data_IF_072847497446
#
_entry.id   IF_072847497446
#
_cell.length_a   1.000
_cell.length_b   1.000
_cell.length_c   1.000
_cell.angle_alpha   90.00
_cell.angle_beta   90.00
_cell.angle_gamma   90.00
#
_symmetry.space_group_name_H-M   'P 1'
#
loop_
_entity.id
_entity.type
_entity.pdbx_description
1 polymer ?
#
# COMPACT_ATOMS: atom_id res chain seq x y z
N UNK A 1 -34.14 20.58 44.87
CA UNK A 1 -34.32 19.11 45.01
C UNK A 1 -35.31 18.46 44.11
N UNK A 2 -36.16 18.83 42.91
CA UNK A 2 -36.88 18.59 41.17
C UNK A 2 -35.78 18.53 40.22
N UNK A 3 -34.75 19.35 40.26
CA UNK A 3 -33.57 19.36 39.15
C UNK A 3 -32.59 18.11 39.38
N UNK A 4 -32.24 18.02 40.31
CA UNK A 4 -31.05 17.06 40.74
C UNK A 4 -31.69 15.48 40.82
N UNK A 5 -32.89 15.32 41.05
CA UNK A 5 -33.46 14.00 41.01
C UNK A 5 -34.08 13.51 39.07
N UNK A 6 -33.85 14.58 38.06
CA UNK A 6 -33.93 14.62 37.20
C UNK A 6 -33.29 13.93 36.30
N UNK A 7 -31.65 14.62 36.79
CA UNK A 7 -30.55 14.44 35.73
C UNK A 7 -29.80 13.20 36.56
N UNK A 8 -30.71 12.86 38.60
CA UNK A 8 -30.02 11.27 38.66
C UNK A 8 -30.90 10.14 37.47
N UNK A 9 -32.43 10.04 37.48
CA UNK A 9 -32.82 9.28 36.63
C UNK A 9 -32.83 9.46 35.30
N UNK A 10 -32.30 10.43 34.68
CA UNK A 10 -31.43 10.54 33.16
C UNK A 10 -30.45 9.84 33.23
N UNK A 11 -29.23 9.93 34.13
CA UNK A 11 -28.29 9.53 34.84
C UNK A 11 -28.49 7.85 34.91
N UNK A 12 -29.75 7.79 35.76
CA UNK A 12 -29.93 6.07 36.16
C UNK A 12 -29.99 5.33 34.63
N UNK A 13 -31.03 5.99 33.85
CA UNK A 13 -31.73 5.23 32.27
C UNK A 13 -30.32 5.17 31.40
N UNK A 14 -29.46 6.00 31.36
CA UNK A 14 -27.86 6.16 30.46
C UNK A 14 -27.36 5.30 31.25
N UNK A 15 -27.16 4.49 32.36
CA UNK A 15 -26.49 3.99 33.61
C UNK A 15 -26.93 2.47 32.89
N UNK A 16 -28.48 1.89 33.14
CA UNK A 16 -29.14 0.99 33.67
C UNK A 16 -30.31 0.43 32.19
N UNK A 17 -30.04 1.36 30.95
CA UNK A 17 -31.03 1.22 30.14
C UNK A 17 -30.83 0.54 29.00
N UNK A 18 -29.64 0.42 28.48
CA UNK A 18 -28.82 -0.10 27.18
C UNK A 18 -28.56 -1.39 27.40
N UNK A 19 -28.02 -2.18 28.33
CA UNK A 19 -27.38 -3.19 28.63
C UNK A 19 -28.49 -4.63 28.50
N UNK A 20 -30.14 -4.40 29.73
CA UNK A 20 -31.15 -5.56 29.85
C UNK A 20 -31.51 -5.27 28.78
N UNK A 21 -32.39 -4.50 27.62
CA UNK A 21 -33.23 -4.43 26.57
C UNK A 21 -32.21 -4.83 25.46
N UNK A 22 -30.87 -4.66 25.23
CA UNK A 22 -30.20 -4.78 23.68
C UNK A 22 -29.81 -6.66 24.33
N UNK A 23 -30.12 -6.81 25.58
CA UNK A 23 -29.62 -8.61 25.69
C UNK A 23 -30.85 -9.56 25.57
N UNK A 24 -32.21 -8.71 26.34
CA UNK A 24 -33.22 -9.43 25.52
C UNK A 24 -33.42 -9.29 24.07
N UNK A 25 -33.28 -8.33 23.35
CA UNK A 25 -33.28 -8.21 22.00
C UNK A 25 -32.79 -9.46 20.81
N UNK A 26 -31.16 -9.36 21.38
CA UNK A 26 -30.39 -10.60 20.82
C UNK A 26 -31.36 -11.74 21.51
N UNK A 27 -31.41 -11.88 22.61
CA UNK A 27 -32.10 -13.38 23.05
C UNK A 27 -32.93 -13.54 22.28
N UNK A 28 -34.53 -12.95 22.25
CA UNK A 28 -35.53 -12.78 21.32
C UNK A 28 -35.04 -13.34 19.84
N UNK A 29 -34.71 -12.62 19.36
CA UNK A 29 -33.81 -13.14 17.74
C UNK A 29 -32.98 -14.24 17.64
N UNK A 30 -32.44 -14.43 18.79
CA UNK A 30 -31.71 -16.36 18.52
C UNK A 30 -32.85 -16.91 19.01
N UNK A 31 -33.89 -16.83 19.77
CA UNK A 31 -34.68 -17.94 20.32
C UNK A 31 -36.06 -18.23 19.08
N UNK A 32 -35.74 -16.66 18.11
CA UNK A 32 -36.97 -16.77 17.34
C UNK A 32 -36.10 -18.09 15.61
N UNK A 33 -34.75 -17.94 16.02
CA UNK A 33 -34.15 -18.82 15.22
C UNK A 33 -34.07 -20.21 15.47
N UNK A 34 -33.97 -20.48 16.26
CA UNK A 34 -33.69 -21.68 17.07
C UNK A 34 -35.29 -22.74 17.05
N UNK A 35 -36.68 -21.71 17.58
CA UNK A 35 -37.60 -22.21 17.39
C UNK A 35 -38.68 -22.17 15.75
N UNK A 36 -38.06 -21.91 14.70
CA UNK A 36 -38.28 -21.43 13.63
C UNK A 36 -38.80 -23.17 13.19
N UNK A 37 -39.20 -23.17 12.28
CA UNK A 37 -39.33 -24.63 11.85
C UNK A 37 -38.75 -24.18 10.06
N UNK A 38 -38.42 -22.87 9.33
CA UNK A 38 -37.46 -22.66 8.77
C UNK A 38 -36.37 -21.37 8.99
N UNK A 39 -35.33 -22.19 9.92
CA UNK A 39 -34.20 -20.93 10.61
C UNK A 39 -33.51 -20.18 9.03
N UNK A 40 -33.54 -21.05 7.55
CA UNK A 40 -32.81 -20.44 7.36
C UNK A 40 -33.56 -18.82 6.38
N UNK A 41 -34.64 -18.80 6.59
CA UNK A 41 -34.98 -17.41 6.31
C UNK A 41 -34.47 -16.09 6.95
N UNK A 42 -34.09 -16.33 8.48
CA UNK A 42 -33.22 -15.24 8.85
C UNK A 42 -31.83 -15.02 8.16
N UNK A 43 -31.25 -15.71 7.54
CA UNK A 43 -29.75 -15.57 7.51
C UNK A 43 -29.40 -13.97 6.46
N UNK A 44 -30.39 -13.35 6.01
CA UNK A 44 -30.24 -12.10 5.31
C UNK A 44 -30.40 -11.07 6.15
N UNK A 45 -30.13 -11.20 7.79
CA UNK A 45 -31.20 -10.39 8.56
C UNK A 45 -29.94 -10.80 9.55
N UNK A 46 -29.07 -11.69 10.18
CA UNK A 46 -27.96 -12.05 10.85
C UNK A 46 -27.25 -11.12 10.99
N UNK A 47 -26.30 -10.58 9.76
CA UNK A 47 -25.65 -9.71 10.13
C UNK A 47 -25.89 -8.21 10.72
N UNK A 48 -27.05 -7.97 10.42
CA UNK A 48 -27.55 -6.31 11.00
C UNK A 48 -27.88 -6.86 12.73
N UNK A 49 -28.51 -7.82 12.76
CA UNK A 49 -28.96 -8.29 13.90
C UNK A 49 -27.78 -8.60 15.17
N UNK A 50 -27.18 -9.18 14.61
CA UNK A 50 -25.62 -9.65 15.94
C UNK A 50 -24.20 -8.59 15.63
N UNK A 51 -24.52 -7.76 14.90
CA UNK A 51 -23.20 -7.23 14.52
C UNK A 51 -23.31 -6.07 15.60
N UNK A 52 -24.46 -5.36 16.29
CA UNK A 52 -23.97 -4.36 17.79
C UNK A 52 -23.61 -5.24 18.68
N UNK A 53 -23.57 -6.42 18.96
CA UNK A 53 -23.36 -7.00 20.32
C UNK A 53 -22.03 -7.68 20.09
N UNK A 54 -21.20 -8.09 18.76
CA UNK A 54 -20.02 -9.00 18.72
C UNK A 54 -19.19 -8.22 19.52
N UNK A 55 -19.32 -7.42 20.19
CA UNK A 55 -17.78 -6.77 21.18
C UNK A 55 -18.57 -6.67 22.28
N UNK A 56 -19.46 -7.38 22.86
CA UNK A 56 -19.58 -6.92 24.54
C UNK A 56 -19.17 -8.47 25.10
N UNK A 57 -18.64 -8.65 25.78
CA UNK A 57 -18.23 -10.11 26.26
C UNK A 57 -19.70 -10.95 26.78
N UNK A 58 -20.53 -10.26 27.39
CA UNK A 58 -21.54 -11.45 27.82
C UNK A 58 -22.41 -11.98 26.31
N UNK A 59 -22.38 -11.16 25.58
CA UNK A 59 -23.44 -10.63 24.06
C UNK A 59 -22.82 -11.95 23.46
N UNK A 60 -21.16 -11.80 23.38
CA UNK A 60 -20.92 -12.48 22.50
C UNK A 60 -20.64 -14.10 22.92
N UNK A 61 -20.21 -14.23 24.40
CA UNK A 61 -20.99 -15.69 24.79
C UNK A 61 -22.19 -15.85 24.54
N UNK A 62 -23.20 -15.22 24.63
CA UNK A 62 -24.64 -16.17 23.97
C UNK A 62 -24.81 -16.46 22.64
N UNK A 63 -23.86 -15.35 21.97
CA UNK A 63 -23.48 -15.81 20.38
C UNK A 63 -22.80 -17.15 19.95
N UNK A 64 -22.09 -17.25 20.60
CA UNK A 64 -20.72 -18.43 20.48
C UNK A 64 -22.08 -19.63 20.89
N UNK A 65 -23.14 -19.68 22.01
CA UNK A 65 -23.83 -20.89 22.85
C UNK A 65 -24.57 -21.03 21.23
N UNK A 66 -25.32 -19.58 20.45
CA UNK A 66 -26.08 -20.07 19.81
C UNK A 66 -25.25 -20.81 18.27
N UNK A 67 -23.81 -20.41 18.21
CA UNK A 67 -23.37 -21.03 16.83
C UNK A 67 -22.92 -22.29 17.07
N UNK A 68 -22.81 -22.89 18.39
CA UNK A 68 -22.72 -23.86 19.46
C UNK A 68 -24.26 -24.72 18.84
N UNK A 69 -24.90 -24.45 18.98
CA UNK A 69 -26.42 -24.71 18.74
C UNK A 69 -27.06 -25.25 17.43
N UNK A 70 -26.01 -24.16 16.42
CA UNK A 70 -26.58 -24.41 15.37
C UNK A 70 -25.71 -25.38 14.00
N UNK A 71 -24.31 -25.68 15.11
CA UNK A 71 -23.40 -26.28 14.74
C UNK A 71 -24.10 -27.89 14.19
N UNK A 72 -24.17 -28.74 13.06
CA UNK A 72 -24.56 -30.20 13.17
C UNK A 72 -26.42 -30.08 12.86
N UNK A 73 -26.76 -28.61 13.18
CA UNK A 73 -28.01 -28.40 12.37
C UNK A 73 -28.49 -27.81 11.40
N UNK A 74 -27.97 -26.78 11.19
CA UNK A 74 -28.21 -25.76 10.01
C UNK A 74 -26.71 -24.52 9.73
N UNK A 75 -26.11 -25.58 8.97
CA UNK A 75 -25.25 -25.50 8.28
C UNK A 75 -25.11 -24.18 7.90
N UNK A 76 -25.88 -23.19 6.96
CA UNK A 76 -26.04 -21.76 6.80
C UNK A 76 -25.75 -20.68 8.28
N UNK A 77 -26.76 -20.92 9.00
CA UNK A 77 -26.50 -20.09 10.07
C UNK A 77 -25.09 -20.32 11.11
N UNK A 78 -24.60 -21.57 10.97
CA UNK A 78 -24.05 -21.75 11.98
C UNK A 78 -22.76 -21.05 10.75
N UNK A 79 -22.31 -21.09 9.64
CA UNK A 79 -21.42 -20.60 8.82
C UNK A 79 -21.75 -18.91 8.97
N UNK A 80 -23.25 -18.31 8.74
CA UNK A 80 -22.79 -16.99 9.05
C UNK A 80 -22.39 -16.46 11.04
N UNK A 81 -22.89 -16.84 11.56
CA UNK A 81 -22.13 -16.59 12.90
C UNK A 81 -20.85 -16.65 13.28
N UNK A 82 -20.36 -17.91 12.55
CA UNK A 82 -19.35 -18.25 12.71
C UNK A 82 -18.18 -17.39 12.22
N UNK A 83 -18.28 -16.87 11.03
CA UNK A 83 -17.59 -15.78 10.62
C UNK A 83 -17.39 -14.46 10.82
N UNK A 84 -18.50 -14.00 11.16
CA UNK A 84 -19.20 -12.99 12.24
C UNK A 84 -18.51 -13.21 13.77
N UNK A 85 -18.32 -13.87 13.97
CA UNK A 85 -17.35 -13.86 15.59
C UNK A 85 -16.21 -13.90 14.99
N UNK A 86 -15.70 -14.43 14.15
CA UNK A 86 -14.29 -14.34 13.26
C UNK A 86 -13.46 -13.26 12.97
N UNK A 87 -14.79 -12.58 12.81
CA UNK A 87 -14.51 -11.07 11.87
C UNK A 87 -14.25 -10.01 13.40
N UNK A 88 -14.89 -9.88 14.53
CA UNK A 88 -14.89 -9.20 15.25
C UNK A 88 -14.43 -9.67 16.32
N UNK A 89 -13.56 -11.06 16.30
CA UNK A 89 -12.63 -11.42 17.16
C UNK A 89 -11.09 -10.96 16.91
N UNK A 90 -10.23 -11.09 18.21
CA UNK A 90 -9.02 -10.78 17.82
C UNK A 90 -8.24 -11.79 17.98
N UNK A 91 -8.45 -13.39 18.76
CA UNK A 91 -8.10 -14.41 18.51
C UNK A 91 -7.75 -15.10 17.94
N UNK A 92 -6.55 -15.14 16.83
CA UNK A 92 -6.24 -16.41 16.02
C UNK A 92 -6.50 -18.07 16.36
N UNK A 93 -6.46 -18.24 18.00
CA UNK A 93 -6.71 -19.81 17.87
C UNK A 93 -8.26 -19.48 18.29
N UNK A 94 -9.07 -18.76 18.58
CA UNK A 94 -10.45 -18.55 18.80
C UNK A 94 -11.30 -18.86 17.14
N UNK A 95 -10.19 -17.99 16.15
CA UNK A 95 -10.59 -17.89 14.69
C UNK A 95 -10.64 -19.49 14.32
N UNK A 96 -9.22 -19.95 14.32
CA UNK A 96 -8.66 -21.49 14.03
C UNK A 96 -10.36 -22.38 14.31
N UNK A 97 -10.16 -22.25 15.59
CA UNK A 97 -11.59 -23.95 16.23
C UNK A 97 -12.85 -23.01 15.57
N UNK A 98 -13.41 -21.87 15.25
CA UNK A 98 -14.59 -21.82 15.31
C UNK A 98 -14.40 -22.59 13.70
N UNK A 99 -13.55 -22.18 12.52
CA UNK A 99 -13.50 -22.63 11.44
C UNK A 99 -13.56 -23.78 10.99
N UNK A 100 -12.31 -24.51 11.69
CA UNK A 100 -12.43 -25.83 11.95
C UNK A 100 -13.36 -26.99 11.98
N UNK A 101 -14.72 -25.82 12.79
CA UNK A 101 -15.90 -26.82 12.93
C UNK A 101 -17.01 -26.71 11.91
N UNK A 102 -16.41 -25.14 10.93
CA UNK A 102 -17.92 -25.57 9.86
C UNK A 102 -17.16 -26.49 9.15
N UNK A 103 -18.37 -26.65 7.87
CA UNK A 103 -18.63 -27.47 6.87
C UNK A 103 -17.47 -26.95 5.79
N UNK A 104 -17.01 -27.94 5.27
CA UNK A 104 -16.08 -27.14 4.21
C UNK A 104 -16.82 -26.99 3.05
N UNK A 105 -16.45 -25.86 2.11
CA UNK A 105 -17.52 -25.09 1.44
C UNK A 105 -17.23 -25.95 -0.11
N UNK A 106 -18.43 -25.70 -0.94
CA UNK A 106 -18.63 -26.94 -2.08
C UNK A 106 -18.10 -26.45 -3.26
N UNK A 107 -17.19 -25.21 -3.22
CA UNK A 107 -17.05 -24.58 -4.20
C UNK A 107 -16.07 -23.29 -3.80
N UNK A 108 -15.40 -22.50 -4.70
CA UNK A 108 -14.82 -21.15 -4.02
C UNK A 108 -16.18 -19.89 -3.76
N UNK A 109 -15.98 -19.03 -3.26
CA UNK A 109 -16.89 -18.16 -2.95
C UNK A 109 -16.25 -17.04 -2.40
N UNK A 110 -16.09 -16.16 -3.18
CA UNK A 110 -15.45 -14.64 -2.31
C UNK A 110 -16.93 -13.59 -2.78
N UNK A 111 -17.15 -12.52 -1.92
CA UNK A 111 -18.32 -11.13 -1.66
C UNK A 111 -17.05 -10.35 -1.77
N UNK A 112 -16.73 -9.39 -2.66
CA UNK A 112 -16.47 -7.89 -2.89
C UNK A 112 -17.19 -6.78 -1.91
N UNK A 113 -16.84 -5.88 -1.77
CA UNK A 113 -17.28 -4.38 -1.45
C UNK A 113 -18.24 -4.19 -2.10
N UNK A 114 -18.11 -4.40 -3.53
CA UNK A 114 -19.04 -3.71 -5.17
C UNK A 114 -20.00 -4.51 -4.91
N UNK A 115 -20.55 -5.98 -4.14
CA UNK A 115 -21.35 -6.67 -4.07
C UNK A 115 -21.83 -6.01 -2.83
N UNK A 116 -22.53 -4.87 -3.08
CA UNK A 116 -23.47 -4.34 -2.06
C UNK A 116 -24.26 -5.22 -0.59
N UNK A 117 -24.35 -5.02 0.02
CA UNK A 117 -24.59 -5.32 1.70
C UNK A 117 -26.60 -5.90 1.51
N UNK A 118 -26.78 -6.41 0.62
CA UNK A 118 -28.01 -6.46 -0.13
C UNK A 118 -28.35 -8.03 0.59
N UNK A 119 -29.20 -8.23 1.34
CA UNK A 119 -30.36 -9.21 1.74
C UNK A 119 -30.21 -10.17 0.84
N UNK A 120 -30.12 -10.02 -0.30
CA UNK A 120 -30.41 -10.79 -1.40
C UNK A 120 -29.32 -12.08 -1.68
N UNK A 121 -28.21 -11.81 -0.73
CA UNK A 121 -26.55 -12.58 -0.81
C UNK A 121 -27.41 -14.09 0.29
N UNK A 122 -26.77 -15.15 -0.69
CA UNK A 122 -26.74 -16.38 -0.02
C UNK A 122 -26.12 -16.17 1.74
N UNK A 123 -25.89 -15.50 1.96
CA UNK A 123 -25.33 -15.58 3.89
C UNK A 123 -25.71 -13.84 4.25
N UNK A 124 -26.48 -13.58 3.49
CA UNK A 124 -26.80 -11.91 4.16
C UNK A 124 -25.79 -10.55 4.34
N UNK A 125 -24.75 -10.80 3.47
CA UNK A 125 -23.38 -10.23 3.65
C UNK A 125 -22.24 -10.67 4.97
N UNK A 126 -23.15 -11.48 5.70
CA UNK A 126 -21.62 -12.29 6.58
C UNK A 126 -20.44 -12.74 6.21
N UNK A 127 -20.45 -13.04 4.85
CA UNK A 127 -19.00 -13.47 4.45
C UNK A 127 -18.30 -12.53 3.35
N UNK A 128 -19.04 -11.07 3.78
CA UNK A 128 -17.84 -9.71 3.39
C UNK A 128 -16.23 -9.93 4.12
N UNK A 129 -15.40 -9.70 2.86
CA UNK A 129 -14.13 -9.95 3.02
C UNK A 129 -13.64 -11.46 3.59
N UNK A 130 -14.65 -12.52 3.33
CA UNK A 130 -14.02 -13.72 3.35
C UNK A 130 -13.92 -14.27 2.08
N UNK A 131 -13.14 -15.33 2.59
CA UNK A 131 -13.32 -15.93 0.58
C UNK A 131 -12.63 -17.39 1.17
N UNK A 132 -13.61 -18.46 0.12
CA UNK A 132 -13.64 -19.67 0.67
C UNK A 132 -13.32 -20.25 -0.30
N UNK A 133 -12.63 -21.45 -0.02
CA UNK A 133 -11.63 -22.56 -1.11
C UNK A 133 -12.33 -23.58 -0.59
N UNK A 134 -12.68 -23.92 -2.27
CA UNK A 134 -13.00 -25.97 -2.25
C UNK A 134 -12.56 -26.70 -1.41
N UNK A 135 -11.22 -26.61 -1.51
CA UNK A 135 -9.84 -27.30 -0.69
C UNK A 135 -10.39 -27.18 0.94
N UNK A 136 -11.39 -26.41 1.44
CA UNK A 136 -11.24 -25.74 2.94
C UNK A 136 -10.53 -24.88 3.11
N UNK A 137 -9.78 -24.54 2.40
CA UNK A 137 -9.00 -23.01 3.28
C UNK A 137 -10.12 -22.38 2.83
N UNK A 138 -9.48 -21.35 4.26
CA UNK A 138 -10.58 -19.85 4.08
C UNK A 138 -9.48 -19.32 4.40
N UNK A 139 -9.58 -17.96 3.76
CA UNK A 139 -9.04 -16.17 4.02
C UNK A 139 -10.00 -15.53 4.61
N UNK A 140 -9.91 -15.00 5.84
CA UNK A 140 -10.39 -13.47 6.19
C UNK A 140 -10.02 -12.74 6.13
N UNK A 141 -10.50 -11.64 5.57
CA UNK A 141 -9.63 -9.67 5.35
C UNK A 141 -9.79 -9.04 6.10
N UNK A 142 -9.30 -7.87 5.97
CA UNK A 142 -9.74 -6.55 6.86
C UNK A 142 -9.83 -7.48 8.41
N UNK A 143 -9.08 -7.93 9.08
CA UNK A 143 -8.93 -8.38 10.47
C UNK A 143 -8.29 -7.07 10.98
N UNK A 144 -8.75 -6.61 12.20
CA UNK A 144 -8.12 -5.71 12.89
C UNK A 144 -7.03 -6.88 14.07
N UNK A 145 -6.19 -5.47 14.51
CA UNK A 145 -4.93 -6.31 14.68
C UNK A 145 -5.15 -7.31 15.83
N UNK A 146 -4.73 -8.60 15.97
CA UNK A 146 -4.69 -9.49 16.24
C UNK A 146 -4.26 -9.81 17.85
N UNK A 147 -4.98 -9.93 18.98
CA UNK A 147 -4.56 -10.26 20.34
C UNK A 147 -3.54 -11.84 20.32
N UNK A 148 -2.31 -11.87 20.06
CA UNK A 148 -1.08 -12.80 19.86
C UNK A 148 -0.55 -12.77 21.48
N UNK A 149 -0.65 -13.62 22.19
CA UNK A 149 0.36 -13.12 23.42
C UNK A 149 1.51 -13.42 23.15
N UNK A 150 2.33 -13.07 22.61
CA UNK A 150 3.94 -12.82 22.23
C UNK A 150 4.14 -11.33 22.27
N UNK A 151 4.87 -10.37 23.05
CA UNK A 151 4.92 -9.31 22.56
C UNK A 151 5.74 -8.82 21.45
N UNK A 152 6.40 -9.86 20.53
CA UNK A 152 7.39 -9.69 19.93
C UNK A 152 7.06 -9.83 18.54
N UNK A 153 5.35 -10.20 18.31
CA UNK A 153 5.24 -10.70 16.67
C UNK A 153 4.28 -9.89 15.57
N UNK A 154 3.83 -8.91 16.06
CA UNK A 154 3.41 -7.56 15.19
C UNK A 154 3.76 -6.29 15.66
N UNK A 155 2.97 -5.94 16.75
CA UNK A 155 2.79 -4.14 17.47
C UNK A 155 4.66 -4.15 17.13
N UNK A 156 5.33 -5.24 17.72
CA UNK A 156 6.96 -4.82 18.18
C UNK A 156 7.52 -4.53 16.66
N UNK A 157 6.83 -5.26 15.90
CA UNK A 157 7.13 -5.23 14.00
C UNK A 157 6.63 -4.38 13.48
N UNK A 158 5.41 -3.74 13.90
CA UNK A 158 4.94 -2.02 13.06
C UNK A 158 5.99 -1.08 13.71
N UNK A 159 6.74 -0.92 15.21
CA UNK A 159 7.14 -0.19 15.52
C UNK A 159 8.83 -0.50 15.54
N UNK A 160 9.56 -1.23 15.22
CA UNK A 160 10.45 -1.64 15.06
C UNK A 160 11.03 -1.50 13.52
N UNK A 161 9.79 -1.31 12.72
CA UNK A 161 10.15 -1.02 11.04
C UNK A 161 9.18 -0.16 10.45
N UNK A 162 8.75 0.74 11.11
CA UNK A 162 7.12 1.78 10.50
C UNK A 162 7.66 1.90 8.93
N UNK A 163 8.75 2.33 8.44
CA UNK A 163 8.87 2.40 6.82
C UNK A 163 8.60 1.40 5.93
N UNK A 164 9.23 -0.30 6.99
CA UNK A 164 8.91 -1.26 6.18
C UNK A 164 7.27 -1.84 5.88
N UNK A 165 6.40 -1.59 7.18
CA UNK A 165 5.12 -1.99 7.18
C UNK A 165 4.22 -0.35 6.68
N UNK A 166 4.69 1.07 6.89
CA UNK A 166 3.83 1.97 5.68
C UNK A 166 3.91 1.50 4.17
N UNK A 167 5.11 0.91 4.04
CA UNK A 167 5.06 0.50 2.27
C UNK A 167 3.98 -0.58 2.01
N UNK A 168 3.74 -1.39 3.63
CA UNK A 168 2.56 -2.41 3.33
C UNK A 168 1.29 -1.81 3.41
N UNK A 169 1.07 -0.80 4.47
CA UNK A 169 0.28 0.17 5.32
C UNK A 169 -0.35 1.00 4.96
N UNK A 170 -0.02 1.24 4.00
CA UNK A 170 -0.76 2.31 2.94
C UNK A 170 -2.01 1.88 2.17
N UNK A 171 -2.85 1.57 2.83
CA UNK A 171 -4.13 1.01 2.43
C UNK A 171 -4.33 -0.36 2.59
N UNK A 172 -3.53 -1.12 2.77
CA UNK A 172 -2.97 -2.67 2.97
C UNK A 172 -3.89 -3.57 4.61
N UNK A 173 -5.14 -3.98 4.66
CA UNK A 173 -5.63 -4.46 5.55
C UNK A 173 -5.01 -5.83 5.98
N UNK A 174 -4.94 -6.45 7.27
CA UNK A 174 -4.34 -7.65 7.49
C UNK A 174 -5.32 -8.78 7.50
N UNK A 175 -4.53 -9.49 6.63
CA UNK A 175 -5.44 -11.60 6.66
C UNK A 175 -5.37 -12.25 7.55
N UNK A 176 -5.92 -13.40 7.93
CA UNK A 176 -5.74 -14.30 8.37
C UNK A 176 -6.20 -15.63 7.35
N UNK A 177 -4.91 -16.65 7.22
CA UNK A 177 -5.25 -17.33 5.88
C UNK A 177 -5.77 -18.64 6.84
N UNK A 178 -6.72 -19.75 7.43
CA UNK A 178 -6.58 -20.62 7.48
C UNK A 178 -6.55 -21.86 6.69
N UNK A 179 -5.56 -23.02 7.13
CA UNK A 179 -5.40 -23.67 6.50
C UNK A 179 -5.81 -25.28 7.00
N UNK A 180 -6.74 -26.65 6.74
CA UNK A 180 -7.09 -27.48 7.24
C UNK A 180 -6.13 -28.23 8.44
N UNK A 181 -4.52 -28.03 7.30
CA UNK A 181 -3.71 -28.50 7.61
C UNK A 181 -3.03 -28.64 9.08
N UNK A 182 -3.37 -27.08 9.81
CA UNK A 182 -3.36 -26.54 11.14
C UNK A 182 -2.23 -26.18 10.87
N UNK A 183 -1.74 -25.47 9.61
CA UNK A 183 -0.44 -24.64 8.96
C UNK A 183 -1.25 -23.44 9.14
N UNK A 184 -1.46 -22.29 9.73
CA UNK A 184 -2.45 -21.25 9.06
C UNK A 184 -1.07 -19.89 9.17
N UNK A 185 -1.75 -18.71 8.52
CA UNK A 185 -0.66 -17.59 8.62
C UNK A 185 -1.99 -16.36 8.99
N UNK A 186 -0.79 -15.83 9.42
CA UNK A 186 -1.76 -14.46 9.71
C UNK A 186 -0.91 -13.04 9.53
N UNK A 187 -1.21 -12.10 9.14
CA UNK A 187 -0.66 -10.83 8.48
C UNK A 187 -0.93 -10.36 6.78
N UNK A 188 0.72 -9.92 6.26
CA UNK A 188 0.18 -9.54 4.80
C UNK A 188 0.49 -10.44 3.90
N UNK A 189 -0.14 -11.10 3.23
CA UNK A 189 0.10 -12.33 1.97
C UNK A 189 0.07 -11.72 0.71
N UNK A 190 1.08 -12.45 -0.82
CA UNK A 190 0.89 -12.32 -1.88
C UNK A 190 0.85 -13.29 -2.59
N UNK A 191 0.02 -13.63 -3.53
CA UNK A 191 -0.03 -14.64 -4.32
C UNK A 191 1.35 -15.25 -4.44
N UNK A 192 1.54 -16.66 -4.48
CA UNK A 192 2.94 -17.66 -5.08
C UNK A 192 3.15 -17.17 -6.20
N UNK A 193 4.50 -17.15 -6.08
CA UNK A 193 5.61 -17.01 -7.48
C UNK A 193 5.14 -15.15 -8.09
N UNK A 194 4.27 -14.78 -7.66
CA UNK A 194 4.47 -13.16 -7.90
C UNK A 194 5.57 -12.38 -7.34
N UNK A 195 6.36 -10.79 -8.04
CA UNK A 195 7.38 -10.84 -8.07
C UNK A 195 6.84 -9.21 -6.46
N UNK A 196 8.01 -9.04 -6.04
CA UNK A 196 7.53 -8.08 -4.92
C UNK A 196 9.10 -6.94 -6.07
N UNK A 197 7.72 -5.87 -5.83
CA UNK A 197 8.68 -4.69 -6.10
C UNK A 197 9.37 -3.76 -5.37
N UNK A 198 10.49 -2.68 -5.93
CA UNK A 198 11.64 -2.22 -5.44
C UNK A 198 10.99 -1.50 -3.57
N UNK A 199 10.04 -1.06 -3.63
CA UNK A 199 8.94 -0.80 -2.50
C UNK A 199 8.52 -1.72 -1.33
N UNK A 200 8.76 -2.95 -1.72
CA UNK A 200 8.46 -4.41 -1.27
C UNK A 200 6.85 -4.38 -1.16
N UNK A 201 6.21 -3.67 -1.84
CA UNK A 201 4.95 -4.27 -3.00
C UNK A 201 4.70 -5.20 -3.38
N UNK A 202 3.71 -6.24 -2.90
CA UNK A 202 3.57 -6.97 -4.29
C UNK A 202 2.87 -6.83 -5.26
N UNK A 203 3.40 -7.79 -6.44
CA UNK A 203 2.85 -7.24 -7.69
C UNK A 203 0.93 -7.86 -7.54
N UNK A 204 0.89 -8.71 -6.72
CA UNK A 204 -0.48 -9.08 -6.10
C UNK A 204 -0.63 -9.34 -5.09
N UNK A 205 -1.07 -8.82 -4.46
CA UNK A 205 -1.79 -8.81 -3.20
C UNK A 205 -3.30 -9.27 -2.83
N UNK A 206 -3.47 -10.37 -1.97
CA UNK A 206 -4.70 -10.94 -1.58
C UNK A 206 -5.88 -10.01 -1.92
N UNK A 207 -5.72 -8.91 -1.41
CA UNK A 207 -6.95 -7.73 -2.10
C UNK A 207 -6.93 -7.48 -3.02
N UNK A 208 -6.19 -7.64 -4.05
CA UNK A 208 -6.26 -6.88 -5.89
C UNK A 208 -6.78 -7.68 -6.63
N UNK A 209 -7.16 -8.95 -6.51
CA UNK A 209 -7.83 -10.17 -7.80
C UNK A 209 -8.80 -10.41 -7.52
N UNK A 210 -9.50 -11.07 -5.84
CA UNK A 210 -10.41 -11.71 -6.28
C UNK A 210 -12.05 -11.01 -6.85
N UNK A 211 -11.46 -9.57 -7.14
CA UNK A 211 -12.65 -9.39 -7.84
C UNK A 211 -12.77 -8.85 -9.10
N UNK A 212 -11.52 -8.67 -10.16
CA UNK A 212 -11.54 -8.10 -11.36
C UNK A 212 -11.46 -9.15 -12.62
N UNK A 213 -10.90 -10.12 -12.79
CA UNK A 213 -10.76 -10.47 -14.04
C UNK A 213 -11.87 -11.91 -13.86
N UNK A 214 -12.52 -12.15 -14.45
CA UNK A 214 -13.42 -12.60 -15.19
C UNK A 214 -12.81 -13.77 -15.90
N UNK A 215 -11.71 -13.60 -16.42
CA UNK A 215 -10.82 -14.59 -17.34
C UNK A 215 -10.24 -16.01 -16.48
N UNK A 216 -10.64 -15.55 -15.19
CA UNK A 216 -9.54 -16.49 -14.26
C UNK A 216 -10.44 -17.36 -13.13
N UNK A 217 -11.72 -17.70 -13.29
CA UNK A 217 -12.49 -18.46 -12.35
C UNK A 217 -12.15 -20.09 -12.62
N UNK A 218 -11.61 -20.57 -13.18
CA UNK A 218 -10.74 -21.88 -13.56
C UNK A 218 -9.74 -21.98 -12.87
N UNK A 219 -8.79 -20.84 -12.00
CA UNK A 219 -8.03 -20.61 -11.10
C UNK A 219 -7.92 -20.58 -9.53
N UNK A 220 -9.39 -19.85 -9.56
CA UNK A 220 -9.47 -19.20 -7.89
C UNK A 220 -9.54 -20.62 -6.87
N UNK A 221 -9.83 -21.46 -7.13
CA UNK A 221 -10.07 -22.62 -6.36
C UNK A 221 -7.88 -22.78 -6.05
N UNK A 222 -7.71 -23.07 -6.96
CA UNK A 222 -6.18 -23.03 -6.98
C UNK A 222 -5.26 -21.94 -6.02
N UNK A 223 -5.80 -20.92 -6.07
CA UNK A 223 -4.29 -19.52 -5.21
C UNK A 223 -3.71 -20.10 -4.50
N UNK A 224 -2.61 -19.64 -4.39
CA UNK A 224 -1.38 -19.88 -3.11
C UNK A 224 -1.15 -19.18 -2.92
N UNK A 225 -1.36 -18.63 -1.62
CA UNK A 225 -0.50 -17.58 -0.90
C UNK A 225 0.94 -17.87 0.01
N UNK A 226 1.21 -16.73 -0.13
CA UNK A 226 2.57 -16.85 0.37
C UNK A 226 2.75 -15.79 1.34
N UNK A 227 3.06 -15.60 2.57
CA UNK A 227 3.04 -14.42 3.69
C UNK A 227 4.44 -13.33 3.65
N UNK A 228 3.99 -12.16 3.22
CA UNK A 228 5.01 -11.30 3.10
C UNK A 228 5.80 -10.91 4.12
N UNK A 229 5.01 -10.54 5.33
CA UNK A 229 5.49 -10.56 6.65
C UNK A 229 4.19 -10.59 7.30
N UNK A 230 4.50 -11.00 8.74
CA UNK A 230 3.53 -11.51 9.69
C UNK A 230 3.89 -12.98 10.71
N UNK A 231 2.75 -13.92 10.90
CA UNK A 231 3.05 -15.21 11.57
C UNK A 231 2.93 -16.30 10.74
N UNK A 232 3.12 -17.11 10.98
CA UNK A 232 3.10 -18.96 10.54
C UNK A 232 2.70 -18.95 12.29
N UNK A 233 1.16 -19.97 11.92
CA UNK A 233 0.53 -20.58 13.16
C UNK A 233 0.92 -21.30 12.57
N UNK A 234 0.96 -22.74 13.55
CA UNK A 234 0.95 -24.21 13.60
C UNK A 234 0.28 -24.37 14.97
N UNK A 235 -0.83 -24.99 14.87
CA UNK A 235 -2.10 -24.81 15.77
C UNK A 235 -1.64 -26.63 16.30
N UNK A 236 -0.73 -27.26 15.38
CA UNK A 236 -0.94 -28.61 15.76
C UNK A 236 0.28 -28.60 16.83
N UNK A 237 0.93 -27.96 16.71
CA UNK A 237 2.30 -27.81 17.15
C UNK A 237 2.12 -26.63 18.81
N UNK A 238 1.70 -25.67 18.14
CA UNK A 238 1.29 -24.54 19.37
C UNK A 238 2.24 -23.42 19.43
N UNK A 239 3.36 -23.74 18.09
CA UNK A 239 3.99 -22.99 17.60
C UNK A 239 3.85 -21.55 16.30
N UNK A 240 4.59 -20.20 17.09
CA UNK A 240 3.80 -19.21 16.62
C UNK A 240 5.52 -18.95 16.09
N UNK A 241 5.35 -18.38 14.74
CA UNK A 241 6.99 -18.29 14.16
C UNK A 241 6.78 -17.14 13.30
N UNK A 242 7.40 -15.87 13.53
CA UNK A 242 7.26 -14.53 12.50
C UNK A 242 8.18 -15.21 11.53
N UNK A 243 7.55 -14.74 9.96
CA UNK A 243 7.96 -14.76 8.72
C UNK A 243 7.99 -13.54 7.89
N UNK A 244 8.95 -13.25 7.10
CA UNK A 244 8.92 -12.52 6.08
C UNK A 244 9.50 -13.25 5.13
N UNK A 245 9.04 -13.07 3.97
CA UNK A 245 9.10 -12.86 2.46
C UNK A 245 11.24 -13.34 1.91
N UNK A 246 11.25 -14.49 2.13
CA UNK A 246 12.70 -14.77 1.51
C UNK A 246 13.73 -14.41 2.75
N UNK A 247 13.44 -14.35 4.17
CA UNK A 247 14.55 -14.32 5.19
C UNK A 247 13.58 -15.17 6.77
N UNK A 248 14.85 -15.77 6.91
CA UNK A 248 14.64 -16.61 8.19
C UNK A 248 14.20 -15.53 9.47
N UNK A 249 15.09 -14.46 9.73
CA UNK A 249 14.80 -13.60 10.83
C UNK A 249 14.37 -12.21 10.31
N UNK A 250 13.78 -11.22 11.04
CA UNK A 250 13.75 -9.44 11.13
C UNK A 250 14.81 -9.16 10.57
N UNK A 251 16.02 -9.38 11.41
CA UNK A 251 16.97 -8.06 10.86
C UNK A 251 17.91 -8.42 9.22
N UNK A 252 17.74 -9.70 8.89
CA UNK A 252 18.02 -10.29 7.70
C UNK A 252 17.00 -9.57 6.71
N UNK A 253 15.72 -9.43 7.20
CA UNK A 253 15.24 -8.51 6.34
C UNK A 253 15.13 -6.92 6.61
N UNK A 254 15.42 -6.55 7.62
CA UNK A 254 16.32 -5.14 7.65
C UNK A 254 17.33 -4.26 7.06
N UNK A 255 17.87 -5.32 6.68
CA UNK A 255 19.56 -5.43 6.27
C UNK A 255 19.09 -5.26 4.68
N UNK A 256 18.66 -6.15 4.60
CA UNK A 256 18.11 -6.37 2.59
C UNK A 256 17.28 -5.37 2.21
N UNK A 257 16.38 -4.63 2.78
CA UNK A 257 15.32 -3.49 2.33
C UNK A 257 16.59 -2.06 2.81
N UNK A 258 17.63 -1.78 3.38
CA UNK A 258 18.41 -1.33 3.10
C UNK A 258 18.84 -0.92 1.98
N UNK A 259 19.67 -2.10 1.28
CA UNK A 259 20.77 -2.10 0.74
C UNK A 259 19.48 -2.34 -0.69
N UNK A 260 18.84 -2.57 -0.55
CA UNK A 260 17.55 -2.38 -1.97
C UNK A 260 16.98 -0.97 -2.66
N UNK A 261 17.11 -0.35 -0.68
CA UNK A 261 16.89 1.20 -0.89
C UNK A 261 17.84 1.94 -1.55
N UNK A 262 19.16 1.58 -0.93
CA UNK A 262 20.73 2.25 -1.54
C UNK A 262 21.12 1.64 -3.12
N UNK A 263 20.56 0.77 -3.60
CA UNK A 263 20.72 0.31 -4.83
C UNK A 263 19.41 1.00 -5.94
N UNK A 264 18.54 1.15 -5.72
CA UNK A 264 17.22 1.51 -6.12
C UNK A 264 17.86 3.62 -6.14
N UNK A 265 18.25 4.02 -5.19
CA UNK A 265 18.53 5.19 -4.84
C UNK A 265 19.87 5.20 -6.03
N UNK A 266 20.71 4.89 -6.23
CA UNK A 266 22.42 4.72 -7.12
C UNK A 266 21.74 4.39 -8.27
N UNK A 267 20.91 3.26 -8.42
CA UNK A 267 20.31 3.47 -10.70
C UNK A 267 19.62 4.97 -10.56
N UNK A 268 18.55 5.09 -9.87
CA UNK A 268 17.94 6.36 -10.01
C UNK A 268 19.56 7.62 -10.47
N UNK A 269 20.05 7.78 -9.31
CA UNK A 269 21.49 8.81 -9.66
C UNK A 269 21.85 8.46 -10.86
N UNK A 270 22.41 7.35 -11.22
CA UNK A 270 22.95 6.81 -12.70
C UNK A 270 21.68 7.15 -13.99
N UNK A 271 21.22 6.89 -13.92
CA UNK A 271 19.65 7.30 -14.38
C UNK A 271 19.79 8.53 -14.80
N UNK A 272 19.99 9.41 -13.64
CA UNK A 272 19.86 10.68 -14.56
C UNK A 272 21.02 11.21 -14.61
N UNK A 273 22.18 10.91 -14.52
CA UNK A 273 23.16 10.91 -14.64
C UNK A 273 23.72 10.99 -16.43
N UNK A 274 23.48 9.87 -16.85
CA UNK A 274 23.42 9.34 -17.89
C UNK A 274 22.26 9.94 -18.83
N UNK A 275 21.36 10.47 -18.56
CA UNK A 275 20.34 11.57 -19.27
C UNK A 275 20.51 12.66 -19.23
N UNK A 276 21.53 13.48 -18.39
CA UNK A 276 22.09 14.69 -18.35
C UNK A 276 23.16 14.51 -19.80
N UNK A 277 24.26 13.62 -19.43
CA UNK A 277 25.36 13.14 -20.63
C UNK A 277 25.03 12.39 -22.03
N UNK A 278 23.52 12.35 -22.18
CA UNK A 278 23.25 11.98 -23.37
C UNK A 278 22.85 13.32 -23.90
N UNK A 279 22.07 13.85 -23.15
CA UNK A 279 21.51 15.76 -23.69
C UNK A 279 22.62 16.05 -24.19
N UNK A 280 24.05 16.40 -23.49
CA UNK A 280 24.98 17.17 -23.33
C UNK A 280 25.66 16.51 -25.16
N UNK A 281 26.10 14.91 -25.24
CA UNK A 281 26.95 14.42 -26.23
C UNK A 281 25.91 14.70 -27.79
N UNK A 282 24.67 14.72 -27.23
CA UNK A 282 23.62 15.62 -28.54
C UNK A 282 23.68 17.02 -28.80
N UNK A 283 23.98 17.38 -27.73
CA UNK A 283 24.05 19.00 -28.24
C UNK A 283 25.78 19.42 -28.74
N UNK A 284 26.85 18.43 -28.18
CA UNK A 284 27.85 18.38 -28.52
C UNK A 284 28.30 18.14 -30.18
N UNK A 285 27.66 17.06 -30.64
CA UNK A 285 27.30 16.77 -31.79
C UNK A 285 26.31 17.58 -32.75
N UNK A 286 25.66 18.44 -32.49
CA UNK A 286 25.18 19.25 -33.33
C UNK A 286 25.90 20.41 -33.26
N UNK A 287 26.35 21.69 -32.31
CA UNK A 287 27.27 22.68 -32.27
C UNK A 287 28.33 22.49 -32.94
N UNK A 288 29.26 21.15 -32.50
CA UNK A 288 30.46 20.76 -33.44
C UNK A 288 30.29 21.08 -34.73
N UNK A 289 29.17 20.35 -35.28
CA UNK A 289 29.04 19.84 -36.64
C UNK A 289 28.53 21.51 -37.54
N UNK A 290 27.99 22.60 -36.63
CA UNK A 290 27.75 23.91 -37.54
C UNK A 290 28.45 24.66 -37.19
N UNK A 291 29.67 24.69 -36.25
CA UNK A 291 30.62 25.73 -35.87
C UNK A 291 31.81 25.24 -35.46
N UNK A 292 32.04 24.20 -35.47
CA UNK A 292 33.76 23.58 -35.33
C UNK A 292 33.96 23.41 -33.86
N UNK A 293 35.05 22.13 -33.54
CA UNK A 293 35.36 21.60 -32.35
C UNK A 293 36.09 22.85 -31.54
N UNK A 294 36.88 24.04 -32.13
CA UNK A 294 37.71 24.81 -31.67
C UNK A 294 36.30 25.55 -31.20
N UNK A 295 35.02 25.67 -31.57
CA UNK A 295 34.34 26.95 -31.17
C UNK A 295 33.49 26.68 -29.86
N UNK A 296 33.26 25.26 -29.74
CA UNK A 296 32.19 24.37 -29.06
C UNK A 296 33.03 24.50 -27.49
N UNK A 297 34.26 23.93 -28.04
CA UNK A 297 35.52 23.89 -26.45
C UNK A 297 35.58 24.99 -26.23
N UNK A 298 35.65 26.14 -26.94
CA UNK A 298 35.85 27.49 -25.87
C UNK A 298 34.79 27.93 -25.29
N UNK A 299 33.54 27.24 -25.40
CA UNK A 299 32.34 28.08 -24.93
C UNK A 299 32.17 26.91 -23.41
N UNK A 300 32.40 25.72 -24.02
CA UNK A 300 32.97 24.76 -22.69
C UNK A 300 33.69 25.41 -21.62
N UNK A 301 34.61 26.28 -21.96
CA UNK A 301 35.89 26.90 -20.79
C UNK A 301 35.66 28.17 -20.71
N UNK A 302 34.22 28.42 -21.02
CA UNK A 302 33.66 29.53 -20.67
C UNK A 302 34.44 31.03 -21.43
N UNK A 303 35.67 30.67 -22.27
CA UNK A 303 36.29 31.45 -22.73
C UNK A 303 36.52 31.95 -24.81
N UNK A 304 35.16 32.49 -24.50
CA UNK A 304 34.54 32.90 -26.59
C UNK A 304 36.16 33.68 -26.88
N UNK A 305 35.90 33.84 -28.48
CA UNK A 305 37.56 34.35 -29.05
C UNK A 305 36.58 35.42 -30.35
N UNK A 306 37.91 36.39 -30.12
CA UNK A 306 37.86 36.80 -31.18
C UNK A 306 37.72 36.45 -32.70
N UNK A 307 36.38 36.53 -33.50
CA UNK A 307 36.35 35.68 -34.85
C UNK A 307 35.45 34.63 -34.38
N UNK A 308 34.87 33.81 -33.13
CA UNK A 308 34.02 32.96 -33.27
C UNK A 308 32.50 33.24 -33.33
N UNK A 309 31.88 32.30 -34.55
CA UNK A 309 30.66 32.42 -34.93
C UNK A 309 29.45 32.65 -34.15
N UNK A 310 29.06 33.99 -34.23
CA UNK A 310 28.10 34.42 -33.39
C UNK A 310 26.84 33.50 -32.66
N UNK A 311 26.47 32.44 -33.85
CA UNK A 311 25.34 31.57 -33.82
C UNK A 311 25.67 30.50 -32.36
N UNK A 312 26.76 30.24 -31.97
CA UNK A 312 27.43 29.50 -31.08
C UNK A 312 27.36 30.13 -29.74
N UNK A 313 27.45 31.37 -29.54
CA UNK A 313 27.52 32.23 -28.34
C UNK A 313 25.53 32.38 -27.90
N UNK A 314 24.84 31.94 -28.70
CA UNK A 314 23.66 32.21 -29.09
C UNK A 314 22.85 30.69 -28.29
N UNK A 315 23.67 30.01 -28.88
CA UNK A 315 22.82 28.84 -28.66
C UNK A 315 23.38 27.76 -27.87
N UNK A 316 24.53 27.74 -27.68
CA UNK A 316 25.27 27.23 -26.74
C UNK A 316 24.34 27.24 -25.40
N UNK A 317 24.29 25.67 -24.71
CA UNK A 317 23.13 25.81 -23.31
C UNK A 317 24.28 25.04 -22.40
N UNK A 318 24.26 25.21 -21.32
CA UNK A 318 24.94 24.70 -20.16
C UNK A 318 23.78 23.39 -19.76
N UNK A 319 23.92 22.24 -19.97
CA UNK A 319 23.24 20.72 -19.68
C UNK A 319 23.65 20.62 -18.35
N UNK A 320 22.44 20.88 -17.10
CA UNK A 320 22.30 20.28 -16.16
C UNK A 320 21.47 19.47 -15.74
N UNK A 321 21.68 18.93 -14.78
CA UNK A 321 20.75 17.37 -14.23
C UNK A 321 19.14 18.03 -14.63
N UNK A 322 18.58 18.95 -14.15
CA UNK A 322 17.20 19.40 -14.00
C UNK A 322 16.93 20.98 -15.20
N UNK A 323 17.87 21.42 -15.51
CA UNK A 323 17.44 22.48 -16.12
C UNK A 323 18.77 22.83 -17.22
N UNK A 324 18.32 23.11 -18.38
CA UNK A 324 19.26 23.72 -19.34
C UNK A 324 19.39 24.87 -20.05
N UNK A 325 20.10 25.85 -19.71
CA UNK A 325 19.76 27.16 -20.21
C UNK A 325 20.87 27.83 -20.67
N UNK A 326 20.74 29.14 -21.66
CA UNK A 326 21.54 29.60 -22.80
C UNK A 326 22.70 30.64 -21.73
N UNK A 327 23.83 29.85 -22.31
CA UNK A 327 24.96 30.62 -21.41
C UNK A 327 24.76 32.74 -21.64
N UNK A 328 24.38 32.75 -22.94
CA UNK A 328 24.54 34.58 -22.57
C UNK A 328 23.53 34.61 -24.07
N UNK A 329 22.61 35.29 -23.26
CA UNK A 329 21.41 36.13 -24.12
C UNK A 329 22.00 37.55 -25.25
N UNK A 330 20.77 38.09 -25.93
CA UNK A 330 20.85 38.71 -26.91
C UNK A 330 20.09 39.99 -26.32
N UNK A 331 20.96 40.88 -26.10
CA UNK A 331 20.01 41.86 -25.07
C UNK A 331 20.10 43.69 -25.85
N UNK A 332 20.74 43.50 -27.05
CA UNK A 332 20.37 45.19 -27.46
C UNK A 332 21.45 45.18 -28.78
N UNK A 333 21.64 46.44 -29.39
CA UNK A 333 22.07 46.43 -30.65
C UNK A 333 23.07 47.61 -29.62
N UNK A 334 24.29 48.10 -30.39
CA UNK A 334 25.25 49.22 -29.41
C UNK A 334 26.06 49.86 -30.78
N UNK A 335 26.01 51.05 -31.51
CA UNK A 335 26.93 51.20 -32.58
C UNK A 335 27.06 49.96 -33.47
N UNK A 336 25.93 49.18 -34.08
CA UNK A 336 26.17 47.97 -34.61
C UNK A 336 26.52 46.92 -34.67
N UNK A 337 26.86 46.84 -33.15
CA UNK A 337 27.65 45.40 -32.47
C UNK A 337 26.08 44.69 -32.05
N UNK A 338 26.13 43.90 -32.00
CA UNK A 338 25.07 43.02 -31.09
C UNK A 338 25.89 42.56 -29.86
N UNK A 339 25.04 42.94 -28.81
CA UNK A 339 25.80 42.96 -27.27
C UNK A 339 25.24 41.27 -26.61
N UNK A 340 25.93 40.90 -26.13
CA UNK A 340 25.21 39.12 -25.85
C UNK A 340 25.64 39.25 -23.95
N UNK A 341 24.84 39.53 -22.70
CA UNK A 341 25.02 39.09 -21.54
C UNK A 341 24.94 37.59 -21.10
N UNK A 342 25.67 37.58 -20.08
CA UNK A 342 25.46 36.34 -19.30
C UNK A 342 24.22 36.66 -18.73
N UNK A 343 23.26 34.83 -19.06
CA UNK A 343 22.34 35.17 -18.01
C UNK A 343 22.54 34.99 -16.92
N UNK A 344 21.29 35.44 -15.70
CA UNK A 344 21.49 34.91 -14.53
C UNK A 344 21.82 33.84 -13.89
N UNK A 345 21.29 32.30 -15.12
CA UNK A 345 21.53 31.39 -14.23
C UNK A 345 22.76 30.93 -15.01
N UNK A 346 23.67 31.11 -15.91
CA UNK A 346 24.70 31.25 -16.29
C UNK A 346 26.00 31.79 -15.00
N UNK A 347 25.66 33.33 -14.53
CA UNK A 347 26.32 33.87 -14.10
C UNK A 347 26.59 33.31 -12.62
N UNK A 348 25.35 32.84 -11.93
CA UNK A 348 25.43 32.14 -10.62
C UNK A 348 26.36 30.86 -10.33
N UNK A 349 25.95 30.06 -12.00
CA UNK A 349 26.60 28.98 -12.02
C UNK A 349 27.94 29.06 -12.16
N UNK A 350 28.73 29.74 -13.29
CA UNK A 350 30.12 29.95 -13.14
C UNK A 350 30.79 30.61 -11.73
N UNK A 351 30.29 31.35 -11.80
CA UNK A 351 30.55 32.21 -9.85
C UNK A 351 30.55 30.92 -8.71
N UNK A 352 30.02 29.79 -8.56
CA UNK A 352 30.05 28.85 -7.65
C UNK A 352 31.25 27.87 -8.20
N UNK A 353 31.70 27.37 -9.50
CA UNK A 353 32.85 26.95 -9.48
C UNK A 353 34.06 27.79 -9.98
N UNK A 354 33.92 29.28 -9.47
CA UNK A 354 35.03 30.29 -9.64
C UNK A 354 35.60 30.35 -10.85
N UNK A 355 34.62 30.24 -12.23
CA UNK A 355 34.96 30.36 -13.23
C UNK A 355 35.13 31.66 -13.50
N UNK A 356 35.97 31.73 -14.53
CA UNK A 356 36.41 33.28 -15.49
C UNK A 356 35.34 33.23 -16.39
N UNK A 357 34.55 34.32 -16.74
CA UNK A 357 33.77 34.32 -17.51
C UNK A 357 33.50 35.81 -18.43
N UNK A 358 33.20 36.10 -19.62
CA UNK A 358 32.80 37.48 -19.91
C UNK A 358 31.64 37.84 -19.34
N UNK A 359 32.11 39.22 -19.09
CA UNK A 359 30.40 40.50 -18.90
C UNK A 359 29.67 40.71 -19.93
N UNK A 360 30.46 41.04 -21.05
CA UNK A 360 29.65 40.97 -22.34
C UNK A 360 30.08 40.09 -23.58
N UNK A 361 29.86 39.74 -24.57
CA UNK A 361 30.01 39.69 -25.83
C UNK A 361 29.45 40.57 -26.97
N UNK A 362 30.40 40.88 -27.86
CA UNK A 362 30.23 41.94 -28.91
C UNK A 362 30.10 41.13 -30.59
N UNK A 363 28.99 41.05 -30.80
CA UNK A 363 29.52 40.85 -32.58
C UNK A 363 29.02 41.47 -33.97
N UNK A 364 29.48 41.49 -34.54
CA UNK A 364 29.26 42.20 -35.84
C UNK A 364 29.56 41.50 -36.97
N UNK A 365 28.77 41.33 -38.11
CA UNK A 365 28.76 40.63 -39.26
C UNK A 365 28.81 39.06 -39.16
N UNK A 366 27.96 38.45 -37.97
CA UNK A 366 28.00 36.96 -37.74
C UNK A 366 29.44 36.50 -36.83
N UNK A 367 30.02 37.10 -36.48
CA UNK A 367 31.32 36.82 -35.71
C UNK A 367 31.15 37.71 -34.71
N UNK A 368 32.04 37.08 -33.50
CA UNK A 368 32.54 38.10 -32.09
C UNK A 368 33.47 38.62 -32.48
N UNK A 369 33.55 40.25 -31.94
CA UNK A 369 34.43 41.32 -32.67
C UNK A 369 35.08 42.00 -31.58
N UNK A 370 34.16 41.91 -30.16
CA UNK A 370 34.76 42.09 -28.81
C UNK A 370 34.50 41.62 -27.72
N UNK A 371 35.23 41.15 -26.55
CA UNK A 371 34.66 40.97 -25.82
C UNK A 371 35.50 41.42 -24.36
N UNK A 372 34.35 41.59 -23.43
CA UNK A 372 34.20 42.42 -22.16
C UNK A 372 34.76 41.33 -21.05
N UNK A 373 36.02 41.42 -20.25
CA UNK A 373 35.69 40.55 -19.33
C UNK A 373 35.13 40.77 -18.11
#
# INVERSE_FOLDING_TARGET
MKTFVKYLFIAFFLLFSTNGFAQKSLTDFMDGMKNSSNPEQFVPQIKKELTPYLNGPGSRKTIKEAFQYFLGKNDKIATCIGYLLCQSGRDPKEWYEIIKQLPAPKKFYYQDEDCKDDEETIYGGCLHDVILFSDGRVVILNIPEADIDNYDNLVSLTSRMPEFVNDFYYNNKQAFLYDPSGKCMFGYFKEKGTEIYDNMNPDCSVFERPARDNRLHQYKDNLQYELVAGINLDFNTGIFKPSYYGYDTSDEAIKAKGQKKAEAIQIAKKKIQDAARNKHAQMEKVLVQKYGRKAFDAMEDFRPYIGMPEGIVREYKLVMKDVNFIAYGFVRVESGYKVYLPTRLFAMTASYINARFPRAIYTKNGKVAAIKW
#
